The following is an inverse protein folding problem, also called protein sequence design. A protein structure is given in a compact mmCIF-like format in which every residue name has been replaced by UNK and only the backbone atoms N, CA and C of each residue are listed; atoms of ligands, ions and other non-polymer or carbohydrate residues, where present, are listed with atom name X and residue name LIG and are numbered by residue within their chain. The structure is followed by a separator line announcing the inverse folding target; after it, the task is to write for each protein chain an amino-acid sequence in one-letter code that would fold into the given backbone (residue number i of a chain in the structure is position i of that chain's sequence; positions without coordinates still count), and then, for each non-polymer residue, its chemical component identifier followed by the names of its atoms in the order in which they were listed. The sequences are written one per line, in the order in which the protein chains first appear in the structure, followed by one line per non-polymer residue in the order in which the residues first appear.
data_IF_033215030425
#
_entry.id   IF_033215030425
#
_cell.length_a   1.000
_cell.length_b   1.000
_cell.length_c   1.000
_cell.angle_alpha   90.00
_cell.angle_beta   90.00
_cell.angle_gamma   90.00
#
_symmetry.space_group_name_H-M   'P 1'
#
loop_
_entity.id
_entity.type
_entity.pdbx_description
1 polymer ?
#
# COMPACT_ATOMS: atom_id res chain seq x y z
N UNK A 1 -0.89 -25.15 18.13
CA UNK A 1 -1.99 -23.91 17.14
C UNK A 1 -3.48 -25.07 17.42
N UNK A 2 -4.32 -23.58 17.63
CA UNK A 2 -6.12 -24.20 17.73
C UNK A 2 -5.61 -24.02 15.92
N UNK A 3 -6.12 -25.63 15.72
CA UNK A 3 -6.77 -26.18 14.30
C UNK A 3 -7.77 -24.91 14.27
N UNK A 4 -8.25 -24.08 13.62
CA UNK A 4 -9.18 -23.80 12.83
C UNK A 4 -10.12 -24.91 12.68
N UNK A 5 -11.11 -24.89 13.53
CA UNK A 5 -11.91 -26.24 13.05
C UNK A 5 -12.62 -25.63 11.80
N UNK A 6 -13.02 -26.68 10.94
CA UNK A 6 -13.68 -26.64 9.50
C UNK A 6 -14.76 -26.14 9.63
N UNK A 7 -14.52 -24.72 10.41
CA UNK A 7 -16.06 -23.97 10.31
C UNK A 7 -16.79 -23.62 9.06
N UNK A 8 -17.69 -24.64 8.79
CA UNK A 8 -18.88 -24.09 8.09
C UNK A 8 -18.70 -23.18 6.72
N UNK A 9 -17.66 -23.06 5.55
CA UNK A 9 -17.87 -22.99 4.76
C UNK A 9 -19.41 -23.76 3.97
N UNK A 10 -20.03 -22.46 3.98
CA UNK A 10 -21.63 -22.97 3.59
C UNK A 10 -21.30 -23.98 1.96
N UNK A 11 -21.83 -25.03 1.55
CA UNK A 11 -21.38 -25.46 1.20
C UNK A 11 -22.38 -24.47 -0.49
N UNK A 12 -22.72 -23.88 -0.55
CA UNK A 12 -23.27 -23.13 -1.49
C UNK A 12 -21.95 -22.25 -1.79
N UNK A 13 -21.30 -21.68 -0.90
CA UNK A 13 -20.07 -21.17 -1.21
C UNK A 13 -19.04 -21.39 -2.08
N UNK A 14 -19.24 -22.71 -1.69
CA UNK A 14 -18.10 -23.74 -2.65
C UNK A 14 -18.30 -23.91 -3.47
N UNK A 15 -19.53 -24.19 -4.07
CA UNK A 15 -20.87 -24.41 -5.30
C UNK A 15 -20.65 -23.37 -6.15
N UNK A 16 -20.41 -22.14 -5.45
CA UNK A 16 -20.61 -21.02 -6.20
C UNK A 16 -19.31 -20.26 -6.71
N UNK A 17 -18.68 -20.73 -6.14
CA UNK A 17 -16.79 -20.31 -6.26
C UNK A 17 -16.67 -21.09 -7.58
N UNK A 18 -17.01 -22.67 -7.70
CA UNK A 18 -16.57 -23.75 -8.25
C UNK A 18 -17.59 -22.99 -9.75
N UNK A 19 -18.70 -22.58 -9.18
CA UNK A 19 -19.38 -22.35 -10.61
C UNK A 19 -18.48 -21.09 -11.23
N UNK A 20 -18.40 -20.25 -10.38
CA UNK A 20 -18.16 -18.99 -11.26
C UNK A 20 -16.49 -19.27 -11.83
N UNK A 21 -15.42 -19.83 -11.56
CA UNK A 21 -14.54 -20.55 -12.13
C UNK A 21 -14.96 -21.54 -13.08
N UNK A 22 -15.77 -22.12 -13.09
CA UNK A 22 -16.42 -23.35 -14.50
C UNK A 22 -16.70 -22.19 -15.63
N UNK A 23 -17.35 -21.22 -15.33
CA UNK A 23 -17.91 -20.20 -15.88
C UNK A 23 -16.68 -19.55 -16.47
N UNK A 24 -15.68 -19.18 -16.05
CA UNK A 24 -14.51 -18.81 -17.10
C UNK A 24 -13.40 -19.46 -17.84
N UNK A 25 -13.59 -20.75 -17.28
CA UNK A 25 -12.63 -21.86 -17.95
C UNK A 25 -13.22 -22.04 -19.58
N UNK A 26 -15.26 -22.25 -19.22
CA UNK A 26 -15.95 -22.32 -20.39
C UNK A 26 -15.64 -21.22 -21.05
N UNK A 27 -15.82 -19.97 -20.74
CA UNK A 27 -15.21 -18.70 -21.41
C UNK A 27 -14.16 -18.62 -21.99
N UNK A 28 -13.02 -18.94 -21.61
CA UNK A 28 -11.72 -19.42 -21.86
C UNK A 28 -11.55 -20.39 -23.28
N UNK A 29 -12.38 -21.27 -23.23
CA UNK A 29 -12.63 -22.64 -23.96
C UNK A 29 -13.68 -22.18 -25.32
N UNK A 30 -14.23 -21.12 -24.90
CA UNK A 30 -15.41 -21.14 -26.50
C UNK A 30 -14.60 -19.89 -27.23
N UNK A 31 -13.98 -18.92 -26.52
CA UNK A 31 -13.22 -17.58 -26.93
C UNK A 31 -11.90 -17.63 -26.54
N UNK A 32 -11.05 -18.55 -27.00
CA UNK A 32 -9.22 -18.62 -27.06
C UNK A 32 -8.61 -17.37 -27.32
N UNK A 33 -9.00 -16.68 -28.63
CA UNK A 33 -8.36 -15.89 -29.03
C UNK A 33 -8.36 -14.27 -28.79
N UNK A 34 -9.71 -14.30 -27.99
CA UNK A 34 -9.72 -13.20 -27.30
C UNK A 34 -9.30 -13.05 -25.78
N UNK A 35 -9.67 -14.12 -24.83
CA UNK A 35 -8.92 -14.73 -23.69
C UNK A 35 -7.19 -14.37 -23.68
N UNK A 36 -7.00 -14.86 -24.91
CA UNK A 36 -5.32 -14.31 -25.33
C UNK A 36 -5.19 -13.44 -25.25
N UNK A 37 -5.84 -12.59 -26.26
CA UNK A 37 -5.75 -11.16 -26.52
C UNK A 37 -5.47 -10.17 -25.46
N UNK A 38 -6.77 -10.45 -24.15
CA UNK A 38 -6.74 -9.64 -23.20
C UNK A 38 -5.74 -10.46 -22.04
N UNK A 39 -5.38 -11.51 -22.05
CA UNK A 39 -4.07 -11.38 -21.54
C UNK A 39 -2.69 -11.11 -21.78
N UNK A 40 -2.48 -10.87 -23.18
CA UNK A 40 -1.39 -10.36 -24.03
C UNK A 40 -1.18 -8.83 -23.82
N UNK A 41 -2.94 -8.53 -23.13
CA UNK A 41 -2.86 -6.64 -23.08
C UNK A 41 -2.62 -6.76 -21.76
N UNK A 42 -2.99 -7.64 -20.79
CA UNK A 42 -2.62 -6.96 -19.31
C UNK A 42 -1.06 -7.85 -19.34
N UNK A 43 -0.37 -8.59 -19.86
CA UNK A 43 1.20 -8.85 -19.52
C UNK A 43 1.95 -7.66 -20.08
N UNK A 44 1.45 -7.00 -21.58
CA UNK A 44 2.08 -5.41 -22.16
C UNK A 44 2.42 -4.71 -21.37
N UNK A 45 0.82 -4.69 -20.60
CA UNK A 45 0.70 -3.50 -19.35
C UNK A 45 2.19 -3.55 -18.11
N UNK A 46 1.62 -4.82 -17.84
CA UNK A 46 2.54 -5.07 -16.63
C UNK A 46 4.25 -5.38 -17.04
N UNK A 47 4.51 -5.93 -18.30
CA UNK A 47 6.08 -5.72 -18.72
C UNK A 47 6.78 -4.69 -19.17
N UNK A 48 5.81 -3.65 -19.86
CA UNK A 48 6.11 -2.51 -20.29
C UNK A 48 6.11 -1.26 -18.84
N UNK A 49 5.39 -1.46 -18.08
CA UNK A 49 5.41 -0.04 -17.39
C UNK A 49 5.12 -0.67 -15.76
N UNK A 50 4.79 -1.60 -15.31
CA UNK A 50 4.91 -2.23 -13.81
C UNK A 50 6.32 -2.83 -13.78
N UNK A 51 6.97 -3.74 -14.92
CA UNK A 51 8.08 -4.66 -14.22
C UNK A 51 9.38 -3.75 -14.08
N UNK A 52 9.36 -2.66 -14.65
CA UNK A 52 10.60 -2.22 -14.83
C UNK A 52 10.59 -0.68 -13.78
N UNK A 53 9.36 -0.55 -13.15
CA UNK A 53 9.63 0.65 -12.60
C UNK A 53 8.90 0.26 -11.01
N UNK A 54 8.97 -1.34 -10.65
CA UNK A 54 8.45 -1.75 -9.66
C UNK A 54 9.77 -2.65 -8.76
N UNK A 55 10.53 -2.87 -9.45
CA UNK A 55 11.87 -4.36 -10.01
C UNK A 55 12.60 -3.27 -9.03
N UNK A 56 13.43 -2.23 -9.25
CA UNK A 56 14.85 -1.66 -8.32
C UNK A 56 13.92 -1.00 -7.08
N UNK A 57 13.13 -0.32 -6.81
CA UNK A 57 12.24 0.13 -5.74
C UNK A 57 11.88 -1.16 -4.89
N UNK A 58 11.16 -2.43 -4.84
CA UNK A 58 11.22 -3.57 -4.42
C UNK A 58 12.08 -4.04 -3.82
N UNK A 59 13.04 -4.26 -4.25
CA UNK A 59 14.82 -4.54 -4.25
C UNK A 59 15.12 -3.55 -3.26
N UNK A 60 15.35 -2.28 -3.13
CA UNK A 60 15.89 -1.37 -2.51
C UNK A 60 15.10 -1.32 -1.14
N UNK A 61 13.99 -1.55 -1.12
CA UNK A 61 12.92 -1.74 0.25
C UNK A 61 12.93 -3.26 0.98
N UNK A 62 12.97 -4.25 0.11
CA UNK A 62 13.63 -5.22 0.81
C UNK A 62 15.41 -5.22 1.39
N UNK A 63 16.09 -4.27 0.81
CA UNK A 63 17.40 -4.22 1.37
C UNK A 63 17.21 -3.17 2.63
N UNK A 64 16.65 -2.04 2.28
CA UNK A 64 16.60 -0.89 3.53
C UNK A 64 15.45 -1.72 4.70
N UNK A 65 14.93 -3.16 3.98
CA UNK A 65 14.13 -4.17 5.43
C UNK A 65 15.02 -4.33 5.93
N UNK A 66 16.45 -5.34 5.74
CA UNK A 66 17.06 -6.22 5.92
C UNK A 66 18.43 -5.35 6.83
N UNK A 67 18.39 -4.07 6.33
CA UNK A 67 19.11 -3.16 6.96
C UNK A 67 18.46 -2.29 8.38
N UNK A 68 17.34 -2.32 8.49
CA UNK A 68 16.34 -2.33 9.45
C UNK A 68 15.86 -0.78 9.32
N UNK A 69 15.89 -0.05 8.46
CA UNK A 69 15.70 0.98 8.06
C UNK A 69 14.25 1.06 8.10
N UNK A 70 12.67 0.27 7.39
CA UNK A 70 12.02 -0.22 7.92
C UNK A 70 11.52 -0.01 9.14
N UNK A 71 12.17 -0.85 10.02
CA UNK A 71 11.82 -0.98 11.14
C UNK A 71 12.25 0.62 11.82
N UNK A 72 13.04 0.93 11.94
CA UNK A 72 13.89 2.96 12.22
C UNK A 72 12.54 3.28 12.03
N UNK A 73 11.96 3.73 10.64
CA UNK A 73 10.72 3.98 10.49
C UNK A 73 9.60 3.56 11.45
N UNK A 74 9.26 2.56 11.24
CA UNK A 74 8.04 2.35 12.02
C UNK A 74 8.47 2.94 13.44
N UNK A 75 9.22 3.46 14.13
CA UNK A 75 9.75 3.56 15.40
C UNK A 75 9.14 4.80 15.62
N UNK A 76 9.63 5.41 14.64
CA UNK A 76 9.41 7.49 14.28
C UNK A 76 7.94 7.41 13.88
N UNK A 77 6.66 6.50 13.30
CA UNK A 77 5.59 6.66 13.09
C UNK A 77 4.93 6.28 14.57
N UNK A 78 5.78 5.89 15.54
CA UNK A 78 4.72 5.22 16.69
C UNK A 78 3.94 6.63 17.37
N UNK A 79 4.42 7.80 17.68
CA UNK A 79 3.81 8.76 18.00
C UNK A 79 2.45 8.92 17.17
N UNK A 80 2.47 9.20 15.91
CA UNK A 80 1.24 9.23 14.88
C UNK A 80 0.20 7.83 15.09
N UNK A 81 0.53 6.74 15.66
CA UNK A 81 -0.16 5.46 15.43
C UNK A 81 -0.78 5.65 16.63
N UNK A 82 -0.22 6.36 17.83
CA UNK A 82 -0.65 6.44 18.94
C UNK A 82 -1.75 7.60 19.84
N UNK A 83 -1.32 8.65 18.75
CA UNK A 83 -2.01 9.66 18.59
C UNK A 83 -2.95 9.71 18.07
N UNK A 84 -3.31 9.65 16.72
CA UNK A 84 -3.99 10.06 15.94
C UNK A 84 -4.93 8.44 15.39
N UNK A 85 -4.08 7.42 15.28
CA UNK A 85 -4.62 6.62 15.12
C UNK A 85 -5.17 5.43 16.43
N UNK A 86 -4.59 5.84 16.99
CA UNK A 86 -4.99 5.22 18.69
C UNK A 86 -4.64 3.47 18.88
N UNK A 87 -3.78 3.56 17.82
CA UNK A 87 -3.32 2.28 17.86
C UNK A 87 -1.63 1.72 18.44
N UNK A 88 -1.26 0.93 18.34
CA UNK A 88 0.03 0.26 19.63
C UNK A 88 1.38 0.84 18.13
N UNK A 89 2.36 1.11 19.10
CA UNK A 89 3.41 1.77 18.12
C UNK A 89 3.75 0.50 17.46
N UNK A 90 4.05 -0.50 17.39
CA UNK A 90 4.09 -1.41 16.63
C UNK A 90 3.45 -1.53 15.24
N UNK A 91 2.35 -1.27 15.18
CA UNK A 91 1.81 -0.65 13.62
C UNK A 91 2.08 0.38 12.91
N UNK A 92 3.13 1.25 13.58
CA UNK A 92 4.25 2.19 12.48
C UNK A 92 5.12 1.32 11.91
N UNK A 93 5.21 0.34 12.00
CA UNK A 93 5.85 -0.62 10.67
C UNK A 93 5.09 -1.39 10.09
N UNK A 94 3.88 -1.49 10.14
CA UNK A 94 3.04 -2.28 9.61
C UNK A 94 2.54 -0.74 8.32
N UNK A 95 2.20 0.24 8.86
CA UNK A 95 2.54 1.64 8.17
C UNK A 95 3.29 2.27 6.73
N UNK A 96 4.68 1.98 8.03
CA UNK A 96 6.09 1.75 7.25
C UNK A 96 6.04 1.25 5.92
N UNK A 97 5.98 -0.34 6.21
CA UNK A 97 6.15 -1.36 5.01
C UNK A 97 4.62 -0.65 3.74
N UNK A 98 3.89 -1.03 4.24
CA UNK A 98 2.42 -0.35 3.21
C UNK A 98 3.24 0.81 2.17
N UNK A 99 3.66 2.32 3.19
CA UNK A 99 3.98 3.06 2.27
C UNK A 99 5.43 3.00 1.39
N UNK A 100 6.08 1.86 1.48
CA UNK A 100 7.27 2.04 0.86
C UNK A 100 6.91 0.42 0.12
N UNK A 101 6.39 -0.36 0.38
CA UNK A 101 6.68 -1.41 -0.26
C UNK A 101 4.94 -1.72 -1.27
N UNK A 102 3.93 -0.82 -0.77
CA UNK A 102 2.43 -0.94 -1.40
C UNK A 102 1.30 -1.86 -0.83
N UNK A 103 0.26 -2.07 -1.50
CA UNK A 103 -0.40 -2.43 -1.16
C UNK A 103 -0.16 -3.83 -0.61
N UNK A 104 0.59 -4.86 -0.69
CA UNK A 104 0.32 -6.48 -0.22
C UNK A 104 1.51 -5.83 1.16
N UNK A 105 2.17 -5.77 1.18
CA UNK A 105 3.44 -5.82 1.87
C UNK A 105 2.93 -5.08 3.52
N UNK A 106 2.18 -3.97 3.80
CA UNK A 106 1.56 -3.63 4.22
C UNK A 106 0.07 -4.72 5.31
N UNK A 107 -0.24 -4.91 4.30
CA UNK A 107 -1.72 -6.06 4.97
C UNK A 107 -0.70 -7.54 5.41
N UNK A 108 0.54 -7.85 4.82
CA UNK A 108 0.94 -9.23 5.34
C UNK A 108 2.14 -8.71 6.78
N UNK A 109 2.13 -7.66 6.75
CA UNK A 109 2.82 -7.32 8.00
C UNK A 109 2.09 -7.02 8.98
N UNK A 110 0.79 -6.85 8.65
CA UNK A 110 0.07 -6.41 9.41
C UNK A 110 -1.15 -7.72 9.92
N UNK A 111 -0.70 -9.14 8.83
CA UNK A 111 -1.31 -10.23 9.02
C UNK A 111 -0.27 -10.44 10.24
N UNK A 112 0.93 -10.77 10.23
CA UNK A 112 1.93 -11.17 10.68
C UNK A 112 1.54 -10.75 12.38
N UNK A 113 2.12 -9.30 12.42
CA UNK A 113 1.72 -9.06 13.88
C UNK A 113 0.35 -9.54 14.58
N UNK A 114 -0.43 -9.75 13.86
CA UNK A 114 -1.95 -10.53 14.18
C UNK A 114 -1.79 -11.76 14.67
N UNK A 115 -0.87 -12.51 13.77
CA UNK A 115 -0.23 -14.00 14.22
C UNK A 115 0.08 -14.18 15.48
N UNK A 116 0.64 -13.24 15.35
CA UNK A 116 2.17 -12.82 16.75
C UNK A 116 1.46 -12.12 18.00
N UNK A 117 0.14 -12.15 17.92
CA UNK A 117 -0.90 -11.63 18.81
C UNK A 117 0.05 -10.23 19.58
N UNK A 118 0.39 -9.69 18.77
CA UNK A 118 1.00 -8.26 18.87
C UNK A 118 0.36 -7.39 19.10
N UNK A 119 -0.76 -7.40 17.91
CA UNK A 119 -2.29 -6.33 18.50
C UNK A 119 -3.54 -7.20 18.35
N UNK A 120 -4.13 -6.77 19.35
CA UNK A 120 -5.60 -7.35 19.00
C UNK A 120 -6.82 -7.17 17.70
N UNK A 121 -7.63 -8.07 17.89
CA UNK A 121 -8.26 -8.75 16.29
C UNK A 121 -8.76 -6.55 15.53
N UNK A 122 -9.25 -6.16 16.70
CA UNK A 122 -9.72 -4.86 16.59
C UNK A 122 -8.40 -3.96 16.04
N UNK A 123 -7.41 -3.72 16.40
CA UNK A 123 -6.26 -3.33 16.42
C UNK A 123 -5.70 -3.75 15.00
N UNK A 124 -5.93 -4.99 14.66
CA UNK A 124 -5.19 -5.41 13.38
C UNK A 124 -6.38 -4.99 12.47
N UNK A 125 -7.68 -5.11 12.20
CA UNK A 125 -8.56 -4.19 11.80
C UNK A 125 -8.43 -3.10 11.42
N UNK A 126 -7.94 -2.54 12.34
CA UNK A 126 -7.87 -0.85 11.68
C UNK A 126 -6.19 -0.59 11.35
N UNK A 127 -5.68 -0.98 11.58
CA UNK A 127 -4.59 -1.55 10.84
C UNK A 127 -4.11 -1.25 9.67
N UNK A 128 -4.71 -2.91 9.52
CA UNK A 128 -4.92 -3.22 8.13
C UNK A 128 -5.44 -2.14 6.93
N UNK A 129 -6.28 -1.54 7.48
CA UNK A 129 -7.36 -0.40 6.48
C UNK A 129 -5.84 1.00 6.49
N UNK A 130 -5.18 0.63 7.73
CA UNK A 130 -3.82 2.24 7.27
C UNK A 130 -2.72 1.68 6.50
N UNK A 131 -2.76 0.32 6.83
CA UNK A 131 -1.17 -0.40 6.19
C UNK A 131 -1.55 -0.24 4.51
N UNK A 132 -2.86 -0.37 3.61
CA UNK A 132 -2.87 -0.60 2.57
C UNK A 132 -2.95 0.42 1.48
N UNK A 133 -1.67 1.07 1.62
CA UNK A 133 -1.78 2.47 1.08
C UNK A 133 -0.78 1.78 -0.73
N UNK A 134 -1.34 2.83 -1.34
CA UNK A 134 -0.46 2.59 -2.79
C UNK A 134 0.71 3.36 -2.32
N UNK A 135 2.02 2.63 -2.92
CA UNK A 135 3.11 3.54 -2.48
C UNK A 135 3.36 4.59 -3.68
N UNK A 136 4.31 5.61 -3.12
CA UNK A 136 4.51 6.66 -3.99
C UNK A 136 5.29 7.03 -5.23
N UNK A 137 5.78 6.12 -5.01
CA UNK A 137 6.73 5.53 -6.65
C UNK A 137 5.65 4.72 -7.74
N UNK A 138 4.97 4.12 -6.81
CA UNK A 138 3.73 3.50 -7.89
C UNK A 138 2.68 4.93 -8.60
N UNK A 139 2.21 5.40 -7.60
CA UNK A 139 1.58 6.45 -8.20
C UNK A 139 2.28 7.65 -8.98
N UNK A 140 3.75 8.46 -8.86
CA UNK A 140 4.36 9.31 -9.52
C UNK A 140 4.41 8.83 -10.28
N UNK A 141 5.23 7.16 -10.63
CA UNK A 141 5.97 6.76 -11.95
C UNK A 141 5.28 5.95 -12.67
N UNK A 142 4.93 5.10 -12.31
CA UNK A 142 3.90 4.03 -12.91
C UNK A 142 2.43 5.15 -13.54
N UNK A 143 1.53 5.62 -12.71
CA UNK A 143 0.47 6.19 -12.79
C UNK A 143 0.83 7.74 -13.63
N UNK A 144 1.46 8.32 -12.72
CA UNK A 144 1.62 10.09 -13.05
C UNK A 144 2.48 9.91 -14.31
N UNK A 145 3.71 9.22 -14.31
CA UNK A 145 5.32 9.65 -15.54
C UNK A 145 4.56 8.28 -16.48
N UNK A 146 4.70 6.78 -15.92
CA UNK A 146 4.41 5.95 -17.24
C UNK A 146 2.96 5.98 -17.88
N UNK A 147 1.87 6.04 -17.19
CA UNK A 147 0.38 6.62 -17.84
C UNK A 147 0.09 7.35 -18.45
N UNK A 148 -0.04 8.69 -17.30
CA UNK A 148 -0.25 9.78 -17.49
C UNK A 148 0.78 10.75 -18.71
N UNK A 149 1.89 10.20 -18.52
CA UNK A 149 2.90 11.31 -19.17
C UNK A 149 2.97 12.03 -18.66
N UNK A 150 2.82 12.08 -17.07
CA UNK A 150 2.84 13.56 -16.32
C UNK A 150 2.72 13.45 -14.82
N UNK A 151 4.22 13.28 -14.43
CA UNK A 151 4.59 12.93 -12.76
C UNK A 151 4.43 14.21 -11.96
N UNK A 152 3.68 15.22 -12.39
CA UNK A 152 3.22 16.21 -11.68
C UNK A 152 2.03 16.07 -11.18
N UNK A 153 0.80 15.30 -12.07
CA UNK A 153 -0.52 14.59 -11.63
C UNK A 153 -0.04 13.28 -10.94
N UNK A 154 0.47 13.26 -11.11
CA UNK A 154 1.22 11.51 -10.13
C UNK A 154 1.30 12.60 -9.25
N UNK A 155 1.79 13.70 -8.62
CA UNK A 155 2.38 14.13 -7.35
C UNK A 155 0.75 14.63 -6.83
N UNK A 156 -0.28 15.56 -7.59
CA UNK A 156 -1.45 15.55 -7.02
C UNK A 156 -2.15 14.76 -6.51
N UNK A 157 -2.52 13.15 -7.42
CA UNK A 157 -3.07 12.39 -6.89
C UNK A 157 -2.64 11.40 -5.69
N UNK A 158 -1.23 11.24 -5.25
CA UNK A 158 -0.76 11.05 -4.44
C UNK A 158 -0.71 11.82 -3.28
N UNK A 159 -0.67 13.37 -3.10
CA UNK A 159 -0.85 14.41 -1.71
C UNK A 159 -2.97 14.02 -1.87
N UNK A 160 -3.49 14.02 -2.49
CA UNK A 160 -4.85 13.12 -2.53
C UNK A 160 -4.99 11.88 -1.70
N UNK A 161 -4.24 10.96 -2.02
CA UNK A 161 -4.38 9.74 -1.93
C UNK A 161 -3.81 9.33 -0.29
N UNK A 162 -3.16 10.11 0.10
CA UNK A 162 -2.60 9.93 1.67
C UNK A 162 -2.83 10.78 2.17
N UNK A 163 -4.07 12.14 2.17
CA UNK A 163 -4.68 12.96 2.43
C UNK A 163 -6.07 12.50 2.52
N UNK A 164 -6.37 11.71 2.00
CA UNK A 164 -7.80 10.63 1.57
C UNK A 164 -7.62 9.46 2.87
N UNK A 165 -5.81 8.74 3.11
CA UNK A 165 -5.68 7.82 3.62
C UNK A 165 -5.47 8.38 5.41
N UNK A 166 -4.95 9.79 5.75
CA UNK A 166 -5.32 10.23 6.95
C UNK A 166 -6.63 10.38 7.46
N UNK A 167 -7.57 11.01 6.36
CA UNK A 167 -8.49 11.18 7.07
C UNK A 167 -9.74 10.02 7.33
N UNK A 168 -9.50 8.73 6.47
CA UNK A 168 -9.79 7.68 6.68
C UNK A 168 -9.61 7.32 8.29
N UNK A 169 -8.26 7.07 8.44
CA UNK A 169 -7.91 6.60 9.70
C UNK A 169 -7.97 6.94 11.18
N UNK A 170 -8.52 8.66 10.86
CA UNK A 170 -9.28 9.31 11.93
C UNK A 170 -10.34 8.74 12.28
N UNK A 171 -11.09 9.15 10.81
CA UNK A 171 -12.80 8.51 10.92
C UNK A 171 -13.67 7.49 11.71
N UNK A 172 -12.30 6.38 11.33
CA UNK A 172 -12.04 5.09 11.87
C UNK A 172 -12.74 4.97 13.36
N UNK A 173 -13.48 4.28 13.78
CA UNK A 173 -13.65 4.06 15.90
C UNK A 173 -12.17 3.92 15.90
N UNK A 174 -12.06 4.58 17.01
CA UNK A 174 -11.18 4.07 18.32
C UNK A 174 -11.13 2.90 18.66
N UNK A 175 -9.90 1.63 18.67
CA UNK A 175 -9.78 0.58 19.61
C UNK A 175 -9.65 0.74 20.67
N UNK A 176 -10.52 -0.15 21.23
CA UNK A 176 -10.11 0.14 23.17
C UNK A 176 -9.05 -0.93 22.89
N UNK A 177 -7.78 -0.68 24.06
CA UNK A 177 -6.39 -0.80 24.05
C UNK A 177 -6.78 -2.51 23.90
N UNK A 178 -6.79 -3.59 23.83
CA UNK A 178 -6.68 -5.34 24.02
C UNK A 178 -5.54 -5.24 25.08
N UNK A 179 -6.03 -5.73 26.64
CA UNK A 179 -5.39 -6.42 27.56
C UNK A 179 -4.28 -7.60 26.86
N UNK A 180 -3.25 -7.46 25.82
CA UNK A 180 -2.47 -8.48 25.36
C UNK A 180 -1.28 -8.46 26.91
N UNK A 181 -1.51 -10.02 27.37
CA UNK A 181 -0.29 -9.95 27.95
C UNK A 181 1.33 -9.82 27.17
N UNK A 182 2.24 -9.16 27.79
CA UNK A 182 3.45 -8.13 27.36
C UNK A 182 4.30 -10.07 27.21
N UNK A 183 4.82 -10.19 25.97
CA UNK A 183 5.77 -11.50 26.19
C UNK A 183 6.19 -11.32 27.66
N UNK A 184 6.53 -12.69 28.52
CA UNK A 184 6.60 -12.16 29.49
C UNK A 184 8.35 -12.21 29.69
N UNK A 185 8.81 -12.08 30.27
CA UNK A 185 8.68 -11.25 31.78
C UNK A 185 7.38 -12.64 32.55
N UNK A 186 7.80 -13.73 32.50
CA UNK A 186 7.30 -14.20 33.09
C UNK A 186 8.40 -14.37 34.65
N UNK A 187 7.88 -13.45 35.85
CA UNK A 187 8.56 -13.60 37.07
C UNK A 187 9.03 -15.01 36.64
N UNK A 188 10.40 -15.53 36.64
CA UNK A 188 10.75 -16.92 37.17
C UNK A 188 10.21 -16.61 38.85
N UNK A 189 8.88 -17.52 39.23
CA UNK A 189 9.16 -17.84 40.51
C UNK A 189 9.76 -18.57 40.65
N UNK A 190 10.65 -18.83 41.89
CA UNK A 190 11.89 -19.62 42.65
C UNK A 190 11.67 -20.56 42.27
N UNK A 191 12.20 -21.57 41.23
CA UNK A 191 12.12 -22.81 41.22
C UNK A 191 12.61 -23.59 42.40
N UNK A 192 11.99 -24.22 42.79
CA UNK A 192 11.92 -24.75 44.46
C UNK A 192 13.03 -26.25 43.78
N UNK A 193 14.01 -26.45 44.01
CA UNK A 193 14.86 -27.07 43.80
C UNK A 193 14.11 -28.92 44.62
N UNK A 194 13.66 -29.84 43.96
CA UNK A 194 13.43 -30.78 44.85
C UNK A 194 13.18 -32.00 44.00
N UNK A 195 13.11 -32.69 43.08
CA UNK A 195 12.83 -34.22 42.81
C UNK A 195 12.65 -34.40 41.24
N UNK A 196 13.75 -35.16 40.55
CA UNK A 196 13.42 -36.33 39.47
C UNK A 196 13.17 -36.05 38.42
N UNK A 197 14.09 -36.42 37.58
CA UNK A 197 13.89 -37.55 36.04
C UNK A 197 13.70 -36.92 35.50
N UNK A 198 14.97 -37.27 34.25
CA UNK A 198 14.54 -37.03 32.56
C UNK A 198 14.01 -38.09 32.00
N UNK A 199 13.15 -38.03 30.81
CA UNK A 199 13.81 -38.66 29.59
C UNK A 199 13.10 -38.05 28.77
N UNK A 200 14.18 -37.44 27.58
CA UNK A 200 14.74 -37.34 26.53
C UNK A 200 13.59 -37.12 25.29
N UNK A 201 13.76 -36.41 24.99
CA UNK A 201 13.02 -35.80 23.35
C UNK A 201 13.19 -34.51 22.89
N UNK A 202 14.26 -33.79 22.72
CA UNK A 202 14.64 -32.70 22.21
C UNK A 202 14.41 -32.27 20.96
N UNK A 203 12.90 -32.13 20.30
CA UNK A 203 12.50 -31.31 19.01
C UNK A 203 13.71 -30.18 18.80
N UNK A 204 14.73 -30.18 18.15
CA UNK A 204 15.36 -29.33 17.78
C UNK A 204 14.08 -27.99 17.33
N UNK A 205 14.22 -26.83 18.10
CA UNK A 205 13.45 -25.60 17.63
C UNK A 205 14.16 -25.08 16.31
N UNK A 206 14.25 -25.20 14.85
CA UNK A 206 14.47 -24.84 13.85
C UNK A 206 15.14 -23.58 14.33
N UNK A 207 16.22 -22.80 14.11
CA UNK A 207 17.03 -21.40 14.56
C UNK A 207 16.57 -21.01 13.26
N UNK A 208 15.35 -20.96 12.28
CA UNK A 208 15.13 -20.35 10.95
C UNK A 208 14.05 -19.62 11.21
N UNK A 209 13.11 -20.37 12.06
CA UNK A 209 11.78 -19.63 12.41
C UNK A 209 11.86 -18.92 13.82
N UNK A 210 12.92 -18.65 14.31
CA UNK A 210 13.33 -17.64 15.52
C UNK A 210 13.95 -16.41 14.90
N UNK A 211 14.37 -16.59 13.53
CA UNK A 211 15.01 -15.37 13.11
C UNK A 211 14.12 -14.21 12.41
N UNK A 212 12.97 -14.94 11.82
CA UNK A 212 11.75 -13.91 11.39
C UNK A 212 10.86 -12.86 12.46
N UNK A 213 11.21 -11.72 12.53
CA UNK A 213 11.00 -10.91 12.35
C UNK A 213 9.76 -10.64 14.55
N UNK A 214 10.81 -11.18 14.93
CA UNK A 214 10.33 -10.53 16.45
C UNK A 214 10.55 -9.11 16.78
N UNK A 215 9.40 -8.39 17.02
CA UNK A 215 9.36 -6.31 16.90
C UNK A 215 10.20 -6.27 18.44
N UNK A 216 11.53 -5.38 17.97
CA UNK A 216 12.77 -4.75 18.45
C UNK A 216 11.73 -4.84 20.24
N UNK A 217 12.41 -5.26 21.15
CA UNK A 217 12.04 -4.49 22.77
C UNK A 217 12.34 -3.36 23.06
N UNK A 218 11.33 -2.92 24.02
CA UNK A 218 11.07 -1.79 23.91
C UNK A 218 12.42 -0.84 24.86
N UNK A 219 13.04 -0.22 23.66
CA UNK A 219 14.23 0.47 24.71
C UNK A 219 13.89 1.63 25.06
N UNK A 220 14.37 2.25 25.92
CA UNK A 220 13.85 3.72 26.74
C UNK A 220 15.14 4.43 26.23
N UNK A 221 14.23 5.88 25.75
CA UNK A 221 15.08 6.98 25.04
C UNK A 221 14.49 7.50 24.03
N UNK A 222 15.41 9.20 23.63
CA UNK A 222 14.19 9.30 22.58
C UNK A 222 14.13 8.84 21.59
N UNK A 223 13.40 9.05 20.92
CA UNK A 223 12.45 8.37 19.56
C UNK A 223 13.88 8.43 18.46
N UNK A 224 14.56 9.08 18.37
CA UNK A 224 15.43 9.20 17.54
C UNK A 224 16.31 8.00 17.52
N UNK A 225 17.09 8.03 18.68
CA UNK A 225 18.12 7.22 19.43
C UNK A 225 17.49 5.85 19.43
N UNK A 226 16.18 5.50 19.81
CA UNK A 226 15.63 4.59 19.96
C UNK A 226 15.50 3.99 18.37
N UNK A 227 15.20 4.31 16.96
CA UNK A 227 15.11 4.36 16.09
C UNK A 227 16.07 3.49 15.48
N UNK A 228 17.20 4.33 15.83
CA UNK A 228 18.70 4.07 15.57
C UNK A 228 19.09 3.14 16.23
N UNK A 229 18.81 2.40 17.26
CA UNK A 229 19.48 1.15 17.87
C UNK A 229 18.22 -0.05 17.15
N UNK A 230 17.52 0.63 17.30
CA UNK A 230 16.51 -0.57 16.36
C UNK A 230 16.91 -1.05 15.50
N UNK A 231 17.34 -0.01 14.51
CA UNK A 231 17.70 -0.74 13.05
C UNK A 231 18.98 -1.34 13.45
N UNK A 232 20.02 -0.94 14.13
CA UNK A 232 21.26 -1.67 14.18
C UNK A 232 20.86 -2.66 14.93
N UNK A 233 19.95 -3.00 15.99
CA UNK A 233 19.68 -4.63 16.18
C UNK A 233 18.58 -5.53 15.65
N UNK A 234 18.41 -4.72 14.42
CA UNK A 234 17.17 -5.93 13.33
C UNK A 234 18.45 -6.04 12.14
N UNK A 235 19.62 -5.28 12.10
CA UNK A 235 20.60 -5.42 10.92
C UNK A 235 21.33 -7.07 11.48
N UNK A 236 21.81 -6.52 12.57
CA UNK A 236 22.74 -7.32 13.52
C UNK A 236 21.87 -8.87 13.46
N UNK A 237 20.86 -9.07 13.75
CA UNK A 237 19.49 -10.41 14.13
C UNK A 237 19.84 -10.80 12.27
N UNK A 238 19.48 -10.11 11.27
CA UNK A 238 18.90 -10.23 10.25
C UNK A 238 20.17 -11.37 9.58
N UNK A 239 21.50 -10.46 10.10
CA UNK A 239 23.10 -11.86 9.89
C UNK A 239 23.55 -12.07 8.60
N UNK A 240 22.77 -12.02 7.81
CA UNK A 240 23.20 -12.02 6.46
C UNK A 240 24.32 -10.61 6.00
N UNK A 241 25.40 -11.32 5.20
CA UNK A 241 26.16 -10.32 4.56
C UNK A 241 25.60 -9.60 3.72
N UNK A 242 26.20 -8.32 3.49
CA UNK A 242 25.48 -7.55 1.88
C UNK A 242 24.94 -7.84 0.97
N UNK A 243 26.47 -8.71 0.20
CA UNK A 243 25.92 -9.75 -0.61
C UNK A 243 25.13 -10.64 -0.73
N UNK A 244 24.65 -11.54 0.51
CA UNK A 244 23.39 -12.55 0.56
C UNK A 244 22.30 -11.68 0.69
N UNK A 245 21.97 -10.57 1.26
CA UNK A 245 20.88 -9.81 1.65
C UNK A 245 20.66 -9.15 0.12
N UNK A 246 21.65 -8.75 -0.64
CA UNK A 246 21.14 -8.22 -1.97
C UNK A 246 20.70 -9.24 -2.79
N UNK A 247 21.25 -10.14 -2.96
CA UNK A 247 20.65 -11.42 -3.99
C UNK A 247 19.61 -12.12 -3.34
N UNK A 248 19.07 -11.92 -2.15
CA UNK A 248 17.89 -12.04 -1.35
C UNK A 248 16.80 -11.52 -1.88
N UNK A 249 17.19 -10.21 -1.97
CA UNK A 249 16.24 -8.86 -2.41
C UNK A 249 15.91 -9.16 -3.42
N UNK A 250 17.03 -9.21 -4.69
CA UNK A 250 16.55 -9.39 -6.18
C UNK A 250 15.45 -10.61 -6.05
N UNK A 251 15.96 -12.05 -5.84
CA UNK A 251 15.04 -12.60 -5.62
C UNK A 251 13.75 -12.98 -4.91
N UNK A 252 13.23 -12.16 -3.30
CA UNK A 252 12.42 -11.98 -3.05
C UNK A 252 11.32 -10.41 -4.03
N UNK A 253 12.08 -9.93 -4.62
CA UNK A 253 11.58 -8.72 -5.47
C UNK A 253 10.80 -9.57 -6.76
N UNK A 254 11.43 -10.14 -7.69
CA UNK A 254 11.07 -11.00 -8.48
C UNK A 254 9.77 -11.26 -8.28
N UNK A 255 9.54 -12.66 -7.57
CA UNK A 255 8.45 -13.25 -6.57
C UNK A 255 7.28 -12.59 -6.41
N UNK A 256 7.76 -11.59 -5.89
CA UNK A 256 6.66 -9.89 -5.71
C UNK A 256 6.49 -9.46 -6.74
N UNK A 257 6.85 -9.18 -7.62
CA UNK A 257 6.95 -8.37 -9.05
C UNK A 257 5.24 -9.28 -10.08
N UNK A 258 6.27 -10.57 -10.15
CA UNK A 258 5.63 -11.76 -10.73
C UNK A 258 4.03 -12.14 -10.14
N UNK A 259 3.88 -12.57 -8.82
CA UNK A 259 2.87 -12.26 -7.91
C UNK A 259 1.42 -11.19 -8.33
N UNK A 260 2.16 -9.86 -8.65
CA UNK A 260 1.54 -8.76 -9.18
C UNK A 260 0.97 -9.05 -10.49
N UNK A 261 1.79 -9.36 -11.37
CA UNK A 261 1.67 -9.57 -12.88
C UNK A 261 0.80 -10.76 -13.16
N UNK A 262 0.61 -12.21 -12.49
CA UNK A 262 0.02 -12.91 -12.43
C UNK A 262 -1.70 -12.43 -11.65
N UNK A 263 -2.03 -11.72 -10.90
CA UNK A 263 -2.73 -11.19 -11.01
C UNK A 263 -3.65 -9.92 -12.15
N UNK A 264 -2.72 -9.02 -12.89
CA UNK A 264 -3.33 -8.20 -13.47
C UNK A 264 -3.33 -9.21 -14.59
N UNK A 265 -2.81 -10.00 -15.11
CA UNK A 265 -3.15 -10.87 -16.06
C UNK A 265 -4.66 -11.98 -15.92
N UNK A 266 -4.45 -12.64 -14.91
CA UNK A 266 -6.14 -13.58 -14.16
C UNK A 266 -6.81 -12.49 -14.40
N UNK A 267 -7.38 -11.39 -13.87
CA UNK A 267 -7.65 -9.91 -13.99
C UNK A 267 -8.52 -9.75 -15.17
N UNK A 268 -7.41 -9.46 -16.44
CA UNK A 268 -7.86 -9.01 -17.22
C UNK A 268 -8.60 -9.94 -18.62
N UNK A 269 -8.08 -11.03 -18.15
CA UNK A 269 -8.98 -12.10 -18.87
C UNK A 269 -10.66 -11.96 -18.29
N UNK A 270 -10.70 -12.14 -16.71
CA UNK A 270 -11.87 -11.99 -16.26
C UNK A 270 -12.91 -10.59 -16.63
N UNK A 271 -12.16 -9.35 -16.56
CA UNK A 271 -12.34 -8.59 -17.34
C UNK A 271 -13.11 -8.90 -19.15
N UNK A 272 -12.38 -9.46 -19.79
CA UNK A 272 -12.72 -9.84 -20.89
C UNK A 272 -13.82 -10.85 -21.16
N UNK A 273 -13.59 -12.09 -20.00
CA UNK A 273 -15.07 -12.81 -19.89
C UNK A 273 -16.38 -12.37 -19.25
N UNK A 274 -16.31 -10.82 -18.68
CA UNK A 274 -17.30 -9.97 -18.30
C UNK A 274 -18.12 -9.22 -19.19
N UNK A 275 -17.59 -8.67 -20.46
CA UNK A 275 -17.83 -7.83 -21.25
C UNK A 275 -18.03 -8.62 -22.40
N UNK A 276 -17.79 -10.16 -22.74
CA UNK A 276 -18.77 -11.01 -23.68
C UNK A 276 -20.02 -11.38 -23.09
N UNK A 277 -19.66 -11.52 -22.08
CA UNK A 277 -20.87 -12.42 -21.12
C UNK A 277 -21.91 -10.94 -21.25
N UNK A 278 -22.15 -9.80 -21.51
CA UNK A 278 -22.63 -8.48 -21.66
C UNK A 278 -22.65 -8.36 -20.33
N UNK A 279 -22.10 -8.80 -19.13
CA UNK A 279 -22.30 -8.38 -17.86
C UNK A 279 -22.13 -7.05 -17.86
N UNK A 280 -20.93 -6.66 -18.54
CA UNK A 280 -21.02 -4.92 -18.76
C UNK A 280 -21.25 -4.00 -19.55
N UNK A 281 -22.44 -4.52 -20.12
CA UNK A 281 -23.47 -4.23 -20.83
C UNK A 281 -24.19 -2.74 -19.96
N UNK A 282 -24.70 -3.61 -18.58
CA UNK A 282 -25.18 -2.96 -17.56
C UNK A 282 -24.73 -1.59 -17.32
N UNK A 283 -23.39 -1.51 -17.63
CA UNK A 283 -23.24 -0.02 -17.34
C UNK A 283 -22.81 0.36 -18.39
N UNK A 284 -23.51 0.25 -20.05
CA UNK A 284 -23.56 1.45 -20.56
C UNK A 284 -24.76 1.98 -20.49
N UNK A 285 -25.42 1.27 -20.40
CA UNK A 285 -27.59 1.72 -19.30
C UNK A 285 -26.64 2.66 -18.51
N UNK A 286 -25.78 3.06 -17.72
CA UNK A 286 -25.66 3.49 -16.80
C UNK A 286 -24.70 4.65 -16.93
N UNK A 287 -24.02 4.40 -18.02
CA UNK A 287 -23.11 5.96 -18.94
C UNK A 287 -24.22 6.37 -20.02
N UNK A 288 -25.23 5.82 -20.04
CA UNK A 288 -26.67 6.60 -20.57
C UNK A 288 -27.42 7.60 -20.01
N UNK A 289 -26.84 7.40 -18.60
CA UNK A 289 -27.84 8.48 -17.74
C UNK A 289 -27.26 9.61 -18.14
N UNK A 290 -27.84 11.04 -18.47
CA UNK A 290 -27.88 12.04 -18.12
C UNK A 290 -27.04 12.63 -17.56
N UNK A 291 -26.92 12.76 -15.75
CA UNK A 291 -25.91 13.31 -14.78
C UNK A 291 -24.95 12.11 -14.71
N UNK A 292 -24.55 11.00 -15.12
CA UNK A 292 -23.11 10.47 -15.35
C UNK A 292 -22.79 10.73 -16.14
N UNK A 293 -23.40 11.43 -17.66
CA UNK A 293 -22.92 11.27 -19.40
C UNK A 293 -22.14 13.03 -18.90
N UNK A 294 -22.73 13.67 -18.15
CA UNK A 294 -22.22 15.05 -17.92
C UNK A 294 -20.81 15.03 -17.20
N UNK A 295 -20.90 13.90 -16.53
CA UNK A 295 -19.32 13.71 -15.58
C UNK A 295 -18.15 12.95 -15.97
N UNK A 296 -18.63 12.09 -17.05
CA UNK A 296 -17.58 11.40 -17.87
C UNK A 296 -18.12 10.71 -19.25
N UNK A 297 -17.26 10.93 -19.63
CA UNK A 297 -17.65 10.37 -21.04
C UNK A 297 -17.36 8.80 -20.94
N UNK A 298 -17.82 7.81 -21.97
CA UNK A 298 -18.34 6.56 -21.99
C UNK A 298 -16.71 5.68 -22.01
N UNK A 299 -15.78 6.53 -22.16
CA UNK A 299 -14.77 5.40 -22.15
C UNK A 299 -13.98 5.73 -21.00
N UNK A 300 -13.74 6.92 -20.05
CA UNK A 300 -13.83 7.03 -18.47
C UNK A 300 -14.40 6.51 -18.39
N UNK A 301 -15.50 6.05 -18.02
CA UNK A 301 -16.84 5.17 -17.62
C UNK A 301 -16.03 3.79 -17.88
N UNK A 302 -16.42 3.06 -18.73
CA UNK A 302 -15.34 1.82 -19.10
C UNK A 302 -13.97 1.46 -18.53
N UNK A 303 -13.02 3.04 -17.97
CA UNK A 303 -11.76 2.83 -17.27
C UNK A 303 -12.30 2.68 -15.93
N UNK A 304 -13.20 3.58 -15.71
CA UNK A 304 -13.74 3.51 -14.03
C UNK A 304 -14.10 1.58 -13.93
N UNK A 305 -14.79 0.90 -14.56
CA UNK A 305 -15.09 -0.40 -14.14
C UNK A 305 -14.27 -1.24 -14.47
N UNK A 306 -13.06 -0.96 -15.27
CA UNK A 306 -11.96 -1.69 -15.59
C UNK A 306 -11.36 -1.21 -14.07
N UNK A 307 -11.11 -0.57 -13.52
CA UNK A 307 -10.40 0.06 -12.50
C UNK A 307 -10.69 -0.63 -11.47
N UNK A 308 -12.00 -0.34 -10.97
CA UNK A 308 -12.82 -1.03 -9.94
C UNK A 308 -12.48 -2.83 -9.62
N UNK A 309 -11.81 -3.52 -10.92
CA UNK A 309 -11.63 -4.96 -10.99
C UNK A 309 -10.36 -5.11 -10.65
N UNK A 310 -9.53 -4.18 -12.06
CA UNK A 310 -7.91 -3.93 -11.87
C UNK A 310 -7.65 -2.79 -11.67
N UNK A 311 -6.77 -1.90 -10.83
CA UNK A 311 -6.58 -0.69 -10.77
C UNK A 311 -5.47 0.14 -11.83
N UNK A 312 -4.90 -0.87 -12.06
CA UNK A 312 -3.93 -0.54 -13.05
C UNK A 312 -4.23 -0.09 -14.43
N UNK A 313 -4.74 -1.49 -15.26
CA UNK A 313 -5.35 -1.55 -16.24
C UNK A 313 -6.56 -0.01 -16.13
N UNK A 314 -7.40 0.05 -15.61
CA UNK A 314 -8.22 1.48 -15.42
C UNK A 314 -7.14 1.93 -14.79
N UNK A 315 -6.26 2.98 -14.49
CA UNK A 315 -4.97 3.78 -14.81
C UNK A 315 -4.87 4.23 -16.01
N UNK A 316 -4.87 3.11 -16.60
CA UNK A 316 -3.95 3.29 -18.10
C UNK A 316 -5.23 3.55 -18.63
N UNK A 317 -6.36 2.83 -18.71
CA UNK A 317 -7.66 3.37 -19.20
C UNK A 317 -7.77 5.08 -19.72
N UNK A 318 -7.71 5.28 -18.50
CA UNK A 318 -7.30 7.08 -18.60
C UNK A 318 -6.17 7.55 -19.04
N UNK A 319 -5.42 7.11 -19.29
CA UNK A 319 -4.45 8.22 -20.39
C UNK A 319 -4.37 7.75 -22.05
N UNK A 320 -5.80 7.15 -22.08
CA UNK A 320 -6.02 7.12 -23.71
C UNK A 320 -7.29 8.60 -23.90
N UNK A 321 -8.09 9.31 -22.81
CA UNK A 321 -8.35 10.31 -23.03
C UNK A 321 -7.72 11.74 -22.71
N UNK A 322 -7.57 12.50 -23.91
CA UNK A 322 -7.30 13.34 -24.31
C UNK A 322 -5.64 13.97 -23.73
N UNK A 323 -5.07 14.76 -24.13
CA UNK A 323 -4.06 15.74 -23.67
C UNK A 323 -3.71 16.01 -22.30
N UNK A 324 -4.89 16.16 -21.71
CA UNK A 324 -4.98 16.80 -19.84
C UNK A 324 -6.29 16.13 -19.22
N UNK A 325 -6.05 15.38 -18.21
CA UNK A 325 -7.29 14.87 -17.75
C UNK A 325 -8.25 16.31 -17.05
N UNK A 326 -9.31 15.58 -16.64
CA UNK A 326 -10.58 16.79 -16.48
C UNK A 326 -10.89 16.31 -15.03
N UNK A 327 -11.40 17.60 -14.36
CA UNK A 327 -11.33 16.98 -13.02
C UNK A 327 -12.20 16.28 -12.76
N UNK A 328 -13.26 15.63 -13.18
CA UNK A 328 -13.85 14.55 -12.99
C UNK A 328 -13.31 12.97 -12.97
N UNK A 329 -12.28 13.15 -14.65
CA UNK A 329 -11.65 11.47 -14.69
C UNK A 329 -10.28 11.65 -13.50
N UNK A 330 -9.91 12.73 -13.30
CA UNK A 330 -8.66 12.96 -11.99
C UNK A 330 -9.66 12.04 -10.67
N UNK A 331 -10.76 13.25 -10.69
CA UNK A 331 -11.42 12.25 -9.42
C UNK A 331 -11.57 11.02 -9.15
N UNK A 332 -12.25 10.42 -10.30
CA UNK A 332 -12.53 9.31 -10.32
C UNK A 332 -11.43 8.03 -10.42
N UNK A 333 -10.07 8.64 -11.17
CA UNK A 333 -8.98 8.26 -11.05
C UNK A 333 -8.35 7.87 -9.71
N UNK A 334 -8.58 9.27 -8.77
CA UNK A 334 -8.12 8.94 -7.25
C UNK A 334 -9.01 8.37 -6.38
N UNK A 335 -10.27 8.44 -6.66
CA UNK A 335 -11.19 7.24 -6.08
C UNK A 335 -10.79 5.70 -5.97
N UNK A 336 -10.35 5.34 -7.56
CA UNK A 336 -9.99 4.40 -7.78
C UNK A 336 -8.67 3.51 -7.55
N UNK A 337 -7.94 4.35 -7.05
CA UNK A 337 -6.67 4.75 -6.30
C UNK A 337 -7.06 4.43 -5.08
N UNK A 338 -8.15 4.99 -3.85
CA UNK A 338 -8.54 4.83 -3.10
C UNK A 338 -9.37 3.66 -2.94
N UNK A 339 -9.76 3.10 -3.60
CA UNK A 339 -10.39 1.46 -3.86
C UNK A 339 -9.50 1.00 -3.62
N UNK A 340 -8.60 0.38 -4.37
CA UNK A 340 -7.06 -0.22 -4.83
C UNK A 340 -7.89 -1.73 -5.78
N UNK A 341 -9.28 -1.63 -6.57
CA UNK A 341 -9.84 -2.46 -7.40
C UNK A 341 -9.71 -3.92 -6.48
N UNK A 342 -10.66 -4.80 -6.93
CA UNK A 342 -11.13 -6.15 -6.43
C UNK A 342 -9.70 -7.19 -6.35
N UNK A 343 -8.83 -7.20 -7.64
CA UNK A 343 -7.83 -7.28 -7.12
C UNK A 343 -6.57 -7.54 -6.07
N UNK A 344 -6.93 -6.25 -5.57
CA UNK A 344 -5.79 -5.99 -4.47
C UNK A 344 -6.49 -6.15 -3.09
N UNK A 345 -8.50 -5.90 -3.41
CA UNK A 345 -8.86 -6.80 -2.19
C UNK A 345 -8.32 -8.41 -2.03
N UNK A 346 -8.23 -9.14 -3.28
CA UNK A 346 -8.21 -10.53 -3.10
C UNK A 346 -6.93 -10.72 -2.86
N UNK A 347 -5.97 -10.19 -3.24
CA UNK A 347 -4.68 -10.30 -2.45
C UNK A 347 -4.50 -9.85 -1.14
N UNK A 348 -5.27 -9.05 -0.46
CA UNK A 348 -5.44 -8.73 1.17
C UNK A 348 -6.36 -9.72 1.39
N UNK A 349 -7.08 -10.01 0.68
CA UNK A 349 -7.86 -11.64 1.69
C UNK A 349 -7.35 -12.53 1.99
N UNK A 350 -5.95 -13.01 0.89
CA UNK A 350 -5.30 -14.25 0.64
C UNK A 350 -4.86 -13.79 2.10
N UNK A 351 -3.65 -12.50 2.36
CA UNK A 351 -2.78 -12.29 3.33
C UNK A 351 -2.81 -12.64 4.71
N UNK A 352 -4.32 -12.12 4.66
CA UNK A 352 -5.34 -12.50 6.32
C UNK A 352 -5.63 -13.56 6.40
N UNK A 353 -6.03 -14.39 5.72
CA UNK A 353 -6.31 -15.48 6.03
C UNK A 353 -6.47 -16.64 6.80
N UNK A 354 -5.11 -16.82 7.05
CA UNK A 354 -4.80 -17.58 8.60
C UNK A 354 -5.22 -16.73 9.94
N UNK A 355 -5.50 -15.59 9.92
CA UNK A 355 -5.78 -14.83 10.85
C UNK A 355 -7.46 -14.30 11.25
N UNK A 356 -7.93 -14.20 12.33
CA UNK A 356 -9.14 -13.96 12.43
C UNK A 356 -9.45 -12.41 12.35
N UNK A 357 -8.93 -11.50 11.43
CA UNK A 357 -9.45 -10.30 10.93
C UNK A 357 -10.71 -9.92 10.27
N UNK A 358 -11.41 -9.37 10.17
CA UNK A 358 -12.33 -9.66 9.74
C UNK A 358 -12.50 -8.73 8.19
N UNK A 359 -12.81 -9.55 6.87
CA UNK A 359 -12.67 -7.90 6.08
C UNK A 359 -13.44 -7.08 5.56
N UNK A 360 -14.60 -7.37 6.25
CA UNK A 360 -15.72 -6.14 5.96
C UNK A 360 -15.65 -4.31 6.73
N UNK A 361 -14.60 -4.42 7.35
CA UNK A 361 -14.33 -3.21 8.38
C UNK A 361 -13.47 -2.23 7.01
N UNK A 362 -12.12 -4.00 6.78
CA UNK A 362 -11.36 -3.29 5.45
C UNK A 362 -12.00 -2.83 4.42
N UNK A 363 -13.11 -3.55 3.70
CA UNK A 363 -13.97 -3.21 2.68
C UNK A 363 -14.70 -1.94 2.76
N UNK A 364 -15.85 -1.51 3.54
CA UNK A 364 -15.68 0.01 4.17
C UNK A 364 -14.65 0.83 4.45
N UNK A 365 -13.65 0.57 4.48
CA UNK A 365 -12.44 1.80 4.95
C UNK A 365 -11.98 2.23 3.41
N UNK A 366 -11.68 1.42 2.39
CA UNK A 366 -11.74 1.54 1.14
C UNK A 366 -12.67 2.10 0.60
N UNK A 367 -14.17 1.89 0.61
CA UNK A 367 -14.97 2.70 0.15
C UNK A 367 -15.16 3.95 0.79
N UNK A 368 -14.83 4.10 1.93
CA UNK A 368 -14.70 5.76 2.91
C UNK A 368 -13.06 6.31 2.18
N UNK A 369 -12.38 5.60 1.88
CA UNK A 369 -11.02 6.14 1.19
C UNK A 369 -11.06 6.89 -0.07
N UNK A 370 -11.82 6.16 -0.81
CA UNK A 370 -12.78 6.07 -2.93
C UNK A 370 -12.78 7.21 -1.98
N UNK A 371 -14.50 7.48 -1.84
CA UNK A 371 -15.05 8.50 -1.43
C UNK A 371 -14.28 10.20 -1.29
N UNK A 372 -13.52 9.60 -0.16
CA UNK A 372 -12.88 10.94 0.37
C UNK A 372 -11.63 11.54 -0.85
N UNK A 373 -11.41 10.53 -1.37
CA UNK A 373 -10.45 10.81 -2.38
C UNK A 373 -10.75 11.73 -3.61
N UNK A 374 -12.25 11.20 -4.12
CA UNK A 374 -13.26 11.69 -5.00
C UNK A 374 -13.27 13.32 -4.25
N UNK A 375 -14.04 13.15 -3.63
CA UNK A 375 -14.32 14.82 -2.43
C UNK A 375 -12.89 15.50 -2.75
N UNK A 376 -11.56 14.99 -1.99
CA UNK A 376 -10.73 15.97 -2.00
C UNK A 376 -10.10 16.25 -3.20
N UNK A 377 -10.50 15.39 -4.19
CA UNK A 377 -9.59 16.29 -5.86
C UNK A 377 -10.68 17.46 -6.30
N UNK A 378 -11.81 16.70 -6.01
CA UNK A 378 -13.19 18.22 -6.76
C UNK A 378 -12.97 19.77 -5.99
N UNK A 379 -12.34 19.52 -4.96
CA UNK A 379 -12.55 20.59 -3.32
C UNK A 379 -11.08 21.28 -3.89
N UNK A 380 -9.78 20.31 -4.38
CA UNK A 380 -8.45 20.96 -4.28
C UNK A 380 -7.68 20.96 -5.71
N UNK A 381 -8.65 20.36 -6.79
CA UNK A 381 -8.06 20.71 -7.88
C UNK A 381 -8.05 21.87 -8.77
N UNK A 382 -8.67 22.98 -8.66
CA UNK A 382 -9.18 24.17 -9.36
C UNK A 382 -7.89 25.53 -8.04
N UNK A 383 -7.64 24.91 -6.62
CA UNK A 383 -6.63 25.51 -6.02
C UNK A 383 -5.13 25.02 -6.30
N UNK A 384 -5.08 23.44 -6.66
CA UNK A 384 -4.02 23.07 -6.95
C UNK A 384 -3.59 23.76 -8.29
N UNK A 385 -4.57 23.87 -9.65
CA UNK A 385 -3.80 24.53 -11.13
C UNK A 385 -3.72 26.10 -10.48
N UNK A 386 -4.15 26.62 -9.45
CA UNK A 386 -3.61 27.95 -9.70
C UNK A 386 -2.61 28.34 -8.96
N UNK A 387 -2.29 27.80 -7.77
CA UNK A 387 -1.15 27.11 -7.44
C UNK A 387 -0.10 27.03 -8.33
N UNK A 388 -0.30 25.88 -9.03
CA UNK A 388 0.70 25.45 -9.87
C UNK A 388 1.10 26.37 -11.20
N UNK A 389 -0.55 27.16 -12.35
CA UNK A 389 0.11 27.82 -13.32
C UNK A 389 0.85 29.16 -12.95
N UNK A 390 1.29 29.59 -11.48
CA UNK A 390 1.84 30.11 -10.95
C UNK A 390 3.24 30.63 -11.43
N UNK A 391 4.12 29.48 -11.65
CA UNK A 391 5.78 29.20 -12.15
C UNK A 391 5.97 29.06 -13.77
N UNK A 392 6.02 29.98 -14.12
CA UNK A 392 7.25 30.72 -14.90
C UNK A 392 8.60 30.88 -13.96
N UNK A 393 9.17 30.89 -13.06
CA UNK A 393 10.41 31.80 -12.28
C UNK A 393 10.45 33.14 -13.25
N UNK A 394 10.38 34.23 -12.81
CA UNK A 394 10.34 35.19 -13.78
C UNK A 394 11.61 35.51 -14.63
N UNK A 395 12.69 34.90 -13.64
CA UNK A 395 14.00 34.65 -14.67
C UNK A 395 14.62 33.62 -15.53
N UNK A 396 13.14 32.95 -16.14
CA UNK A 396 13.18 31.73 -17.15
C UNK A 396 12.20 32.38 -18.58
N UNK A 397 12.00 33.84 -18.01
CA UNK A 397 11.01 34.17 -19.17
C UNK A 397 11.95 34.46 -19.95
N UNK A 398 11.58 34.44 -21.35
CA UNK A 398 12.29 34.43 -22.85
C UNK A 398 12.61 36.04 -22.92
N UNK A 399 12.23 36.42 -22.17
CA UNK A 399 12.61 38.45 -22.10
C UNK A 399 13.78 38.78 -21.03
N UNK A 400 14.47 36.90 -20.19
CA UNK A 400 15.20 37.83 -19.45
C UNK A 400 16.60 38.18 -19.65
N UNK A 401 17.54 39.77 -18.95
CA UNK A 401 18.56 39.50 -19.47
C UNK A 401 19.72 38.88 -19.28
N UNK A 402 19.37 37.48 -18.57
CA UNK A 402 20.44 35.78 -19.00
C UNK A 402 19.86 34.90 -19.95
N UNK A 403 19.04 35.39 -20.62
CA UNK A 403 18.25 34.29 -21.39
C UNK A 403 19.87 33.57 -22.55
N UNK A 404 20.44 33.74 -22.85
CA UNK A 404 21.55 33.75 -23.83
C UNK A 404 22.90 33.41 -23.02
N UNK A 405 22.40 33.00 -22.32
CA UNK A 405 23.84 32.48 -21.33
C UNK A 405 23.87 31.19 -20.33
N UNK A 406 24.01 29.92 -20.74
CA UNK A 406 23.83 28.76 -20.04
C UNK A 406 22.07 27.95 -19.41
N UNK A 407 21.26 28.22 -20.51
CA UNK A 407 20.33 27.96 -20.62
C UNK A 407 20.85 25.85 -21.04
N UNK A 408 21.42 25.51 -21.55
CA UNK A 408 21.49 24.21 -22.47
C UNK A 408 22.33 22.99 -21.57
N UNK A 409 22.95 23.61 -20.55
CA UNK A 409 23.28 22.60 -19.57
C UNK A 409 22.93 21.95 -18.36
N UNK A 410 22.18 22.92 -17.54
CA UNK A 410 21.06 23.26 -16.93
C UNK A 410 20.24 22.55 -16.86
N UNK A 411 19.22 22.27 -17.88
CA UNK A 411 17.86 21.54 -18.76
C UNK A 411 17.80 20.23 -18.95
N UNK A 412 19.53 19.46 -19.46
CA UNK A 412 19.40 18.29 -19.64
C UNK A 412 19.80 17.04 -18.92
N UNK A 413 20.64 17.77 -17.51
CA UNK A 413 21.00 17.40 -16.71
C UNK A 413 20.40 17.19 -15.22
N UNK A 414 18.68 17.84 -14.74
CA UNK A 414 18.16 17.08 -14.01
C UNK A 414 16.80 16.87 -13.94
N UNK A 415 15.93 15.81 -14.25
CA UNK A 415 14.76 15.69 -13.51
C UNK A 415 14.67 14.28 -12.15
N UNK A 416 15.53 13.41 -12.40
CA UNK A 416 15.07 12.08 -11.62
C UNK A 416 15.64 12.71 -9.86
N UNK A 417 16.60 13.57 -9.94
CA UNK A 417 17.33 13.84 -8.16
C UNK A 417 16.79 14.98 -7.57
N UNK A 418 15.76 15.62 -8.41
CA UNK A 418 14.85 16.68 -7.95
C UNK A 418 14.14 16.46 -7.36
N UNK A 419 13.22 15.02 -8.32
CA UNK A 419 12.09 14.05 -7.63
C UNK A 419 12.38 13.13 -6.49
N UNK A 420 13.91 12.75 -5.80
CA UNK A 420 14.29 12.05 -4.97
C UNK A 420 14.25 13.10 -3.79
N UNK A 421 14.71 14.14 -4.13
CA UNK A 421 14.84 15.37 -2.96
C UNK A 421 13.69 15.98 -2.43
N UNK A 422 12.01 15.91 -3.52
CA UNK A 422 10.82 16.28 -2.95
C UNK A 422 10.22 15.24 -2.33
N UNK A 423 10.69 13.53 -2.79
CA UNK A 423 10.15 12.73 -1.80
C UNK A 423 10.93 12.64 -0.08
N UNK A 424 12.75 12.43 -0.50
CA UNK A 424 12.86 13.52 0.79
C UNK A 424 12.70 14.25 1.58
N UNK A 425 11.84 15.03 1.48
CA UNK A 425 11.36 16.80 1.47
C UNK A 425 9.83 16.73 1.77
N UNK A 426 9.34 15.34 1.15
CA UNK A 426 7.54 14.88 1.95
C UNK A 426 7.76 14.00 3.11
N UNK A 427 8.98 13.03 3.05
CA UNK A 427 9.15 12.30 4.53
C UNK A 427 9.74 12.94 5.62
N UNK A 428 10.80 14.10 5.12
CA UNK A 428 11.05 15.15 6.46
C UNK A 428 9.86 15.73 6.76
N UNK A 429 9.11 16.08 6.13
CA UNK A 429 7.82 16.93 6.45
C UNK A 429 6.60 16.05 7.21
N UNK A 430 6.43 14.42 6.74
CA UNK A 430 5.65 14.16 7.48
C UNK A 430 6.07 13.43 8.70
N UNK A 431 7.82 13.29 8.68
CA UNK A 431 8.92 13.16 9.92
C UNK A 431 8.46 14.14 10.85
N UNK A 432 8.61 15.26 10.43
CA UNK A 432 8.81 16.95 11.58
C UNK A 432 7.18 16.80 11.80
N UNK A 433 6.05 16.37 11.12
CA UNK A 433 4.89 16.55 12.17
C UNK A 433 4.50 15.68 12.64
N UNK A 434 5.24 14.51 12.40
CA UNK A 434 5.20 13.25 13.70
C UNK A 434 5.91 13.88 14.92
N UNK A 435 7.14 14.04 14.79
CA UNK A 435 8.04 14.87 15.69
C UNK A 435 6.91 15.81 16.49
N UNK A 436 7.13 16.84 15.42
CA UNK A 436 6.02 18.03 16.54
C UNK A 436 4.64 17.63 16.86
N UNK A 437 4.03 16.64 16.58
CA UNK A 437 2.56 16.26 17.21
C UNK A 437 3.03 15.50 18.57
N UNK A 438 4.12 14.68 18.31
CA UNK A 438 4.97 13.65 19.46
C UNK A 438 5.49 14.48 20.82
N UNK A 439 6.02 16.57 20.25
CA UNK A 439 6.25 17.05 21.40
C UNK A 439 5.22 18.43 21.87
N UNK A 440 4.38 18.20 21.10
CA UNK A 440 2.61 18.86 21.51
C UNK A 440 1.87 18.07 22.58
N UNK A 441 1.82 16.67 21.99
CA UNK A 441 1.48 15.60 23.44
C UNK A 441 2.58 15.37 24.50
N UNK A 442 3.57 15.66 24.65
CA UNK A 442 4.42 15.37 25.73
C UNK A 442 3.74 16.56 26.57
N UNK A 443 4.02 17.83 26.30
CA UNK A 443 3.69 19.00 27.07
C UNK A 443 2.43 18.95 27.49
N UNK A 444 1.19 17.88 27.06
CA UNK A 444 0.17 17.82 27.83
C UNK A 444 -0.08 16.87 29.04
N UNK A 445 1.12 16.33 28.86
CA UNK A 445 1.41 15.13 30.09
C UNK A 445 2.54 15.64 31.52
N UNK A 446 2.55 16.91 31.14
CA UNK A 446 3.52 17.63 32.15
C UNK A 446 2.83 18.56 33.22
N UNK A 447 1.24 18.98 32.48
CA UNK A 447 1.03 20.46 33.20
C UNK A 447 -0.60 19.40 34.11
N UNK A 448 -0.12 18.66 34.33
CA UNK A 448 -1.38 17.71 35.47
C UNK A 448 -0.75 17.07 36.47
N UNK A 449 0.78 17.07 36.51
CA UNK A 449 1.29 16.84 37.77
C UNK A 449 2.08 18.05 38.34
#
# INVERSE_FOLDING_TARGET
MPQKSFASSSPYRTILLGLLVGILVISIILFPEEAFDASMKGLSVWWKFVFPALIPFIILSEILSGLGVVHALGILLEPLMRILFRLPGTGGWALAAGTVAGFPAGAAVTADLRRKRLISRKEGEKLLCLSHLGSPLLIITIIGAGFLHNARLGLILLAIHYLAALCTGILLPGVKKGRFARPGTRNLAPINKRGHEHPQGEKEQDPALENSLSVPLPISGFLFKRALLTMQQVHLRDGRTFGKLLGDSVTNAVQTVMIIGGYIMIFSVLLHVLNLTGVLSIFEYISALPAVKEWLDSDSIHSVITGLLEVHLGAFGFSGTASHLTVSQAAALAGLLGFGGFASHAQVKSLIYETDLRYLPFLVSRTVHALLSIVLTLVCWEPAGQLWNADQPSFLQENSPFAGASSAWLVQSIPLFETIMYEGILLTVLLALAIMISALLMKRKYSVS
#
